data_IF_539023046224
#
_entry.id   IF_539023046224
#
_cell.length_a   1.000
_cell.length_b   1.000
_cell.length_c   1.000
_cell.angle_alpha   90.00
_cell.angle_beta   90.00
_cell.angle_gamma   90.00
#
_symmetry.space_group_name_H-M   'P 1'
#
loop_
_entity.id
_entity.type
_entity.pdbx_description
1 polymer ?
#
# COMPACT_ATOMS: atom_id res chain seq x y z
N UNK A 1 -1.24 21.42 -24.52
CA UNK A 1 -1.67 21.34 -23.39
C UNK A 1 -0.70 19.42 -23.12
N UNK A 2 -0.41 19.64 -22.06
CA UNK A 2 0.37 18.36 -21.58
C UNK A 2 -0.86 17.43 -21.15
N UNK A 3 -0.93 16.45 -21.53
CA UNK A 3 -2.24 15.36 -21.21
C UNK A 3 -2.48 14.91 -19.65
N UNK A 4 -3.60 15.17 -19.38
CA UNK A 4 -3.48 14.66 -17.37
C UNK A 4 -3.06 13.39 -17.68
N UNK A 5 -1.99 13.39 -16.45
CA UNK A 5 -1.30 12.04 -16.10
C UNK A 5 -1.47 10.79 -15.10
N UNK A 6 -2.78 12.18 -14.45
CA UNK A 6 -2.94 11.87 -12.87
C UNK A 6 -4.39 12.75 -12.22
N UNK A 7 -4.64 12.20 -11.17
CA UNK A 7 -5.84 13.27 -10.77
C UNK A 7 -5.53 13.29 -8.76
N UNK A 8 -5.93 14.08 -8.24
CA UNK A 8 -6.24 14.38 -6.89
C UNK A 8 -7.78 13.32 -6.76
N UNK A 9 -7.45 11.95 -5.80
CA UNK A 9 -8.85 11.70 -5.45
C UNK A 9 -9.20 12.02 -3.68
N UNK A 10 -8.16 12.63 -3.08
CA UNK A 10 -8.44 12.88 -1.72
C UNK A 10 -7.39 14.01 -1.19
N UNK A 11 -7.26 14.96 -0.50
CA UNK A 11 -6.32 15.72 0.35
C UNK A 11 -7.51 15.93 1.51
N UNK A 12 -7.04 15.61 2.61
CA UNK A 12 -7.58 15.80 4.22
C UNK A 12 -6.96 15.18 4.94
N UNK A 13 -7.70 14.29 5.99
CA UNK A 13 -6.75 14.01 7.23
C UNK A 13 -7.16 12.12 7.02
N UNK A 14 -6.12 11.96 7.38
CA UNK A 14 -5.94 10.23 7.83
C UNK A 14 -6.60 9.73 9.05
N UNK A 15 -7.33 8.75 8.67
CA UNK A 15 -8.21 8.11 9.65
C UNK A 15 -7.36 7.19 10.98
N UNK A 16 -6.16 7.31 10.38
CA UNK A 16 -5.12 6.13 10.88
C UNK A 16 -4.64 7.21 12.95
N UNK A 17 -4.54 8.83 12.12
CA UNK A 17 -3.58 9.50 13.38
C UNK A 17 -3.95 10.86 13.16
N UNK A 18 -5.06 10.91 12.27
CA UNK A 18 -5.29 12.90 12.00
C UNK A 18 -4.14 13.53 11.17
N UNK A 19 -3.49 12.79 10.60
CA UNK A 19 -2.12 14.23 9.96
C UNK A 19 -3.20 14.44 8.27
N UNK A 20 -2.17 15.33 7.58
CA UNK A 20 -2.54 15.48 6.56
C UNK A 20 -2.01 14.35 5.08
N UNK A 21 -3.32 13.84 4.91
CA UNK A 21 -2.39 12.87 3.58
C UNK A 21 -3.12 13.29 2.03
N UNK A 22 -2.68 13.04 1.03
CA UNK A 22 -2.92 13.24 -0.23
C UNK A 22 -3.69 11.41 -0.92
N UNK A 23 -4.41 11.62 -1.73
CA UNK A 23 -4.54 10.22 -2.47
C UNK A 23 -4.52 10.47 -3.86
N UNK A 24 -3.76 10.47 -5.19
CA UNK A 24 -3.06 10.26 -6.56
C UNK A 24 -3.71 9.32 -7.18
N UNK A 25 -4.49 9.34 -8.21
CA UNK A 25 -4.78 8.13 -9.07
C UNK A 25 -3.63 8.64 -10.21
N UNK A 26 -2.65 7.66 -10.66
CA UNK A 26 -1.87 8.05 -11.88
C UNK A 26 -2.70 7.27 -12.85
N UNK A 27 -2.86 7.44 -14.34
CA UNK A 27 -3.74 6.91 -15.20
C UNK A 27 -2.67 5.88 -15.78
N UNK A 28 -2.01 5.84 -15.96
CA UNK A 28 -1.13 4.91 -16.71
C UNK A 28 0.28 4.07 -16.04
N UNK A 29 0.36 3.22 -16.08
CA UNK A 29 1.35 2.51 -15.84
C UNK A 29 1.85 0.86 -16.84
N UNK A 30 3.13 1.35 -17.01
CA UNK A 30 4.27 0.43 -17.65
C UNK A 30 4.91 -0.76 -16.55
N UNK A 31 3.88 -1.06 -15.37
CA UNK A 31 4.24 -1.98 -14.03
C UNK A 31 4.29 -3.17 -14.94
N UNK A 32 5.29 -4.21 -15.08
CA UNK A 32 5.18 -5.50 -15.54
C UNK A 32 4.07 -6.35 -14.90
N UNK A 33 4.31 -6.45 -13.71
CA UNK A 33 3.29 -6.90 -13.30
C UNK A 33 1.62 -7.28 -12.93
N UNK A 34 1.78 -5.50 -12.56
CA UNK A 34 0.18 -5.18 -13.00
C UNK A 34 -0.47 -4.23 -13.71
N UNK A 35 0.05 -4.81 -14.75
CA UNK A 35 -0.12 -3.95 -16.16
C UNK A 35 -0.66 -2.46 -16.29
N UNK A 36 -1.54 -1.97 -17.23
CA UNK A 36 -2.20 -0.58 -16.97
C UNK A 36 -3.01 -0.38 -15.84
N UNK A 37 -2.95 -0.70 -15.08
CA UNK A 37 -3.65 -0.38 -13.99
C UNK A 37 -3.77 0.89 -13.58
N UNK A 38 -4.94 1.90 -13.23
CA UNK A 38 -4.99 2.74 -12.73
C UNK A 38 -3.90 2.74 -11.16
N UNK A 39 -3.23 3.48 -10.88
CA UNK A 39 -2.40 3.21 -9.59
C UNK A 39 -3.16 4.27 -8.94
N UNK A 40 -3.23 4.10 -7.33
CA UNK A 40 -3.42 5.00 -6.39
C UNK A 40 -2.13 5.10 -5.05
N UNK A 41 -1.97 6.30 -5.20
CA UNK A 41 -0.83 6.64 -4.15
C UNK A 41 -1.37 7.27 -2.59
N UNK A 42 -1.23 6.93 -1.72
CA UNK A 42 -1.94 7.50 -0.54
C UNK A 42 -0.36 7.87 0.29
N UNK A 43 -0.28 9.06 -0.01
CA UNK A 43 0.67 9.38 0.93
C UNK A 43 0.92 10.88 1.70
N UNK A 44 1.94 11.10 2.75
CA UNK A 44 1.58 12.09 3.53
C UNK A 44 1.47 13.47 2.77
N UNK A 45 1.00 14.26 2.77
CA UNK A 45 0.68 15.70 2.38
C UNK A 45 2.04 16.37 2.76
N UNK A 46 2.48 16.48 3.60
CA UNK A 46 3.93 18.34 4.15
C UNK A 46 4.62 17.33 4.31
N UNK A 47 4.97 16.20 4.01
CA UNK A 47 6.23 15.77 3.95
C UNK A 47 6.26 14.64 3.22
N UNK A 48 7.85 14.51 2.29
CA UNK A 48 8.30 13.68 1.16
C UNK A 48 8.30 12.27 1.93
N UNK A 49 7.45 11.26 1.08
CA UNK A 49 7.72 9.79 1.87
C UNK A 49 8.74 9.23 1.66
N UNK A 50 10.05 9.65 1.62
CA UNK A 50 11.56 9.34 1.82
C UNK A 50 11.52 9.45 3.04
N UNK A 51 11.55 11.02 2.98
CA UNK A 51 11.38 11.50 4.51
C UNK A 51 10.81 10.89 5.23
N UNK A 52 9.31 10.64 5.46
CA UNK A 52 8.54 10.41 6.26
C UNK A 52 8.68 9.10 6.94
N UNK A 53 9.36 8.31 5.75
CA UNK A 53 9.76 6.66 7.11
C UNK A 53 10.46 7.07 7.54
N UNK A 54 11.63 7.63 7.48
CA UNK A 54 12.96 7.84 8.89
C UNK A 54 12.59 8.72 10.00
N UNK A 55 11.27 9.03 9.32
CA UNK A 55 10.67 10.28 10.46
C UNK A 55 9.62 9.47 11.46
N UNK A 56 9.09 8.18 10.87
CA UNK A 56 7.72 7.67 11.39
C UNK A 56 6.26 8.52 11.25
N UNK A 57 6.60 9.43 10.15
CA UNK A 57 5.24 10.10 10.14
C UNK A 57 4.83 9.21 8.63
N UNK A 58 5.09 8.32 8.28
CA UNK A 58 4.09 7.50 7.51
C UNK A 58 3.02 6.73 8.15
N UNK A 59 3.32 6.74 9.61
CA UNK A 59 2.09 6.11 10.29
C UNK A 59 0.54 6.63 9.53
N UNK A 60 0.94 7.93 9.09
CA UNK A 60 -0.58 9.09 8.78
C UNK A 60 -0.84 7.58 7.46
N UNK A 61 0.06 7.44 6.66
CA UNK A 61 -0.59 6.15 5.49
C UNK A 61 -0.52 5.08 5.60
N UNK A 62 -0.06 4.65 6.65
CA UNK A 62 0.03 2.95 7.02
C UNK A 62 0.31 2.23 8.67
N UNK A 63 -0.32 1.81 8.83
CA UNK A 63 -0.09 1.19 10.61
C UNK A 63 0.14 0.15 10.87
N UNK A 64 1.32 -0.74 9.32
CA UNK A 64 1.38 -1.74 10.01
C UNK A 64 2.90 -2.09 10.17
N UNK A 65 3.14 -3.49 10.60
CA UNK A 65 4.50 -3.99 11.24
C UNK A 65 5.57 -3.75 10.60
N UNK A 66 5.47 -3.99 9.30
CA UNK A 66 5.96 -3.88 7.96
C UNK A 66 6.78 -2.89 7.43
N UNK A 67 6.63 -1.57 8.39
CA UNK A 67 7.04 -0.37 8.45
C UNK A 67 8.52 -0.34 9.24
N UNK A 68 8.61 -0.99 9.93
CA UNK A 68 10.16 -1.02 10.32
C UNK A 68 9.84 -0.42 11.62
N UNK A 69 11.20 0.17 12.30
CA UNK A 69 11.13 0.91 13.81
C UNK A 69 12.34 1.99 13.56
N UNK A 70 11.61 2.84 14.26
CA UNK A 70 13.08 4.07 14.21
C UNK A 70 14.43 4.09 15.20
N UNK A 71 15.37 3.63 14.93
CA UNK A 71 16.45 4.04 15.73
C UNK A 71 17.14 5.43 15.78
N UNK A 72 16.81 5.91 16.97
CA UNK A 72 18.00 6.77 16.81
C UNK A 72 19.28 7.00 16.94
N UNK A 73 20.46 7.84 16.12
CA UNK A 73 21.62 8.16 16.34
C UNK A 73 22.01 9.22 16.92
N UNK A 74 23.01 9.10 17.45
CA UNK A 74 23.80 10.87 17.90
C UNK A 74 24.78 10.89 17.12
N UNK A 75 24.96 12.05 16.73
CA UNK A 75 26.04 12.34 15.97
C UNK A 75 26.85 13.81 16.21
N UNK A 76 28.35 13.36 16.35
CA UNK A 76 28.83 14.96 16.75
C UNK A 76 28.47 16.11 15.86
N UNK A 77 28.30 17.52 15.97
CA UNK A 77 27.76 18.49 15.13
C UNK A 77 29.38 19.06 14.70
N UNK A 78 29.15 18.70 13.37
CA UNK A 78 30.92 19.66 12.70
C UNK A 78 32.10 18.23 13.27
N UNK A 79 31.89 17.60 13.97
CA UNK A 79 32.56 16.68 14.05
C UNK A 79 33.27 17.33 15.46
N UNK A 80 32.31 18.07 16.00
CA UNK A 80 33.40 18.54 17.76
C UNK A 80 32.67 17.16 18.76
N UNK A 81 33.83 16.84 19.06
CA UNK A 81 33.20 15.89 20.51
C UNK A 81 32.44 16.41 21.62
N UNK A 82 31.45 15.72 22.06
CA UNK A 82 30.82 16.74 23.10
C UNK A 82 29.32 16.93 22.64
N UNK A 83 29.38 18.28 21.53
CA UNK A 83 28.29 18.58 21.06
C UNK A 83 27.43 17.33 19.79
N UNK A 84 26.41 16.71 20.58
CA UNK A 84 25.68 15.95 19.48
C UNK A 84 24.19 16.40 19.12
N UNK A 85 24.01 16.13 17.64
CA UNK A 85 22.20 15.94 17.36
C UNK A 85 21.70 14.69 17.09
N UNK A 86 20.50 14.56 17.41
CA UNK A 86 19.80 13.44 17.25
C UNK A 86 19.43 13.32 15.65
N UNK A 87 19.36 12.27 15.01
CA UNK A 87 19.05 11.78 13.52
C UNK A 87 18.16 10.65 14.03
N UNK A 88 17.50 10.49 13.30
CA UNK A 88 16.20 9.37 13.29
C UNK A 88 16.55 8.47 12.12
N UNK A 89 16.52 6.83 12.05
CA UNK A 89 16.81 6.10 10.84
C UNK A 89 15.69 4.91 11.09
N UNK A 90 15.14 4.58 9.74
CA UNK A 90 14.35 3.71 9.74
C UNK A 90 15.24 2.04 9.65
N UNK A 91 14.82 1.49 10.47
CA UNK A 91 15.29 0.04 10.83
C UNK A 91 14.48 -1.01 10.07
N UNK A 92 15.08 -2.09 10.07
CA UNK A 92 14.43 -3.47 9.56
C UNK A 92 12.68 -3.19 8.66
N UNK A 93 12.60 -2.32 7.70
CA UNK A 93 11.71 -1.95 7.24
C UNK A 93 10.97 -3.10 5.91
N UNK A 94 10.67 -4.04 6.32
CA UNK A 94 10.07 -5.24 5.07
C UNK A 94 9.14 -4.71 3.96
N UNK A 95 7.99 -3.61 4.52
CA UNK A 95 7.58 -2.93 3.32
C UNK A 95 7.78 -3.05 1.70
N UNK A 96 7.29 -3.77 0.92
CA UNK A 96 7.28 -3.98 -0.36
C UNK A 96 7.87 -3.01 -1.30
N UNK A 97 7.21 -1.83 -0.99
CA UNK A 97 7.03 -1.34 -1.50
C UNK A 97 8.25 0.24 -1.40
N UNK A 98 8.95 0.63 -2.67
CA UNK A 98 10.39 1.72 -2.42
C UNK A 98 9.44 2.71 -2.43
N UNK A 99 10.13 3.93 -1.47
CA UNK A 99 9.45 4.82 -1.15
C UNK A 99 10.32 5.82 -2.28
N UNK A 100 11.97 5.70 -2.59
CA UNK A 100 12.30 6.78 -3.30
C UNK A 100 11.81 6.76 -5.06
N UNK A 101 11.32 5.93 -5.74
CA UNK A 101 10.89 6.17 -7.08
C UNK A 101 9.55 6.83 -6.98
N UNK A 102 8.61 6.12 -7.56
CA UNK A 102 7.55 6.62 -7.73
C UNK A 102 6.28 7.19 -6.69
N UNK A 103 6.61 6.92 -5.65
CA UNK A 103 5.95 7.60 -4.77
C UNK A 103 6.41 9.07 -4.64
N UNK A 104 7.69 9.51 -4.37
CA UNK A 104 8.96 10.93 -4.44
C UNK A 104 8.22 11.25 -5.70
N UNK A 105 8.07 11.11 -6.75
CA UNK A 105 7.83 11.31 -8.27
C UNK A 105 6.08 11.94 -8.23
N UNK A 106 5.85 11.17 -7.53
CA UNK A 106 3.86 11.39 -7.57
C UNK A 106 4.06 12.57 -6.49
N UNK A 107 4.62 12.46 -5.36
CA UNK A 107 4.51 13.89 -4.19
C UNK A 107 4.90 14.91 -4.95
N UNK A 108 6.27 14.62 -5.55
CA UNK A 108 6.58 16.31 -5.83
C UNK A 108 5.35 16.42 -7.34
N UNK A 109 5.03 16.18 -8.00
CA UNK A 109 4.36 16.41 -8.92
C UNK A 109 2.79 16.89 -8.33
N UNK A 110 2.30 16.33 -6.95
CA UNK A 110 1.18 16.77 -6.37
C UNK A 110 1.64 18.18 -6.30
N UNK A 111 2.48 18.61 -5.18
CA UNK A 111 2.97 19.80 -4.87
C UNK A 111 3.29 21.16 -6.07
N UNK A 112 3.65 20.73 -7.33
CA UNK A 112 3.12 21.47 -8.12
C UNK A 112 2.14 21.92 -9.05
N UNK A 113 1.07 21.09 -8.53
CA UNK A 113 -0.32 21.62 -8.62
C UNK A 113 -0.69 20.49 -9.89
N UNK A 114 0.05 19.85 -10.92
CA UNK A 114 -0.03 19.17 -11.92
C UNK A 114 -1.43 18.04 -12.01
N UNK A 115 -1.56 17.60 -10.69
CA UNK A 115 -2.69 16.66 -11.04
C UNK A 115 -4.38 17.22 -10.41
N UNK A 116 -5.04 17.83 -11.37
CA UNK A 116 -6.37 18.08 -10.81
C UNK A 116 -7.60 17.34 -9.89
N UNK A 117 -8.34 17.83 -9.30
CA UNK A 117 -8.78 17.16 -8.20
C UNK A 117 -9.87 16.68 -9.23
N UNK A 118 -10.74 15.05 -8.93
CA UNK A 118 -11.86 14.31 -9.16
C UNK A 118 -13.01 15.36 -9.21
N UNK A 119 -13.35 15.37 -10.04
CA UNK A 119 -14.74 16.37 -10.72
C UNK A 119 -15.68 15.78 -11.55
N UNK A 120 -17.19 16.29 -12.36
CA UNK A 120 -17.43 15.69 -12.94
C UNK A 120 -17.28 15.96 -14.40
N UNK A 121 -15.94 16.53 -14.81
CA UNK A 121 -15.29 16.75 -15.92
C UNK A 121 -14.35 15.90 -15.98
N UNK A 122 -13.27 15.42 -15.33
CA UNK A 122 -12.44 14.24 -15.15
C UNK A 122 -12.34 13.54 -14.88
N UNK A 123 -14.10 12.91 -14.32
CA UNK A 123 -14.38 11.26 -13.78
C UNK A 123 -14.07 10.19 -14.78
N UNK A 124 -14.58 11.06 -16.01
CA UNK A 124 -14.61 10.04 -17.58
C UNK A 124 -13.39 9.42 -17.77
N UNK A 125 -12.09 9.98 -17.16
CA UNK A 125 -10.52 9.41 -17.38
C UNK A 125 -10.49 7.68 -16.80
N UNK A 126 -11.79 7.61 -15.71
CA UNK A 126 -11.38 6.34 -15.16
C UNK A 126 -12.93 4.91 -15.99
N UNK A 127 -13.38 5.71 -16.62
CA UNK A 127 -14.37 5.02 -17.15
C UNK A 127 -13.88 3.84 -18.40
N UNK A 128 -14.02 2.53 -18.23
CA UNK A 128 -13.30 1.37 -18.69
C UNK A 128 -11.75 1.35 -17.77
N UNK A 129 -11.79 1.91 -16.99
CA UNK A 129 -10.01 1.46 -16.41
C UNK A 129 -10.71 0.49 -15.27
N UNK A 130 -9.38 -0.49 -14.76
CA UNK A 130 -9.65 -1.36 -13.75
C UNK A 130 -8.58 0.09 -13.05
N UNK A 131 -8.83 -0.33 -11.44
CA UNK A 131 -8.04 0.54 -10.43
C UNK A 131 -7.11 -0.40 -9.93
N UNK A 132 -5.94 -0.31 -9.41
CA UNK A 132 -5.67 -0.67 -8.02
C UNK A 132 -5.47 0.31 -6.75
N UNK A 133 -5.99 -0.40 -5.90
CA UNK A 133 -5.97 0.33 -4.41
C UNK A 133 -4.63 0.20 -3.90
N UNK A 134 -4.45 1.50 -3.50
CA UNK A 134 -3.07 1.57 -2.73
C UNK A 134 -2.00 0.90 -3.22
N UNK A 135 -0.91 1.33 -3.84
CA UNK A 135 0.00 0.96 -4.65
C UNK A 135 1.11 1.21 -3.85
N UNK A 136 0.99 2.57 -2.73
CA UNK A 136 1.53 2.29 -1.65
C UNK A 136 0.17 3.21 -0.77
N UNK A 137 1.01 2.53 1.17
CA UNK A 137 -0.41 3.26 2.20
C UNK A 137 -1.11 2.13 2.33
N UNK A 138 -1.98 2.82 3.21
CA UNK A 138 -3.23 1.65 3.54
C UNK A 138 -4.33 2.11 3.16
N UNK A 139 -5.30 1.40 2.60
CA UNK A 139 -6.76 1.80 2.21
C UNK A 139 -7.74 2.45 3.71
N UNK A 140 -7.06 1.72 5.23
CA UNK A 140 -7.84 2.35 5.79
C UNK A 140 -7.44 3.74 6.67
N UNK A 141 -6.14 4.25 5.88
CA UNK A 141 -5.86 5.77 5.90
C UNK A 141 -6.54 6.69 5.35
N UNK A 142 -7.82 6.10 4.64
CA UNK A 142 -8.78 7.21 3.62
C UNK A 142 -10.21 6.89 3.80
N UNK A 143 -10.73 7.72 4.21
CA UNK A 143 -12.21 7.66 4.68
C UNK A 143 -12.97 6.35 3.60
N UNK A 144 -13.89 5.71 3.67
CA UNK A 144 -14.47 4.41 2.95
C UNK A 144 -15.22 4.96 1.35
N UNK A 145 -15.96 6.52 1.76
CA UNK A 145 -16.68 7.11 1.03
C UNK A 145 -15.79 7.61 -0.28
N UNK A 146 -14.54 7.69 0.04
CA UNK A 146 -13.74 8.13 -0.93
C UNK A 146 -13.54 6.98 -2.40
N UNK A 147 -13.31 5.73 -1.57
CA UNK A 147 -12.55 4.72 -2.13
C UNK A 147 -14.07 3.91 -3.03
N UNK A 148 -15.41 4.07 -2.13
CA UNK A 148 -16.71 3.65 -3.02
C UNK A 148 -17.07 4.71 -4.25
N UNK A 149 -16.55 6.34 -4.18
CA UNK A 149 -16.78 7.43 -5.03
C UNK A 149 -15.87 7.14 -6.71
N UNK A 150 -14.82 6.39 -6.04
CA UNK A 150 -13.46 5.90 -6.80
C UNK A 150 -13.63 4.62 -7.57
N UNK A 151 -14.45 3.83 -6.78
CA UNK A 151 -14.26 2.15 -7.42
C UNK A 151 -15.42 2.52 -8.65
N UNK A 152 -17.06 3.18 -7.86
CA UNK A 152 -17.85 3.60 -9.06
C UNK A 152 -17.67 3.37 -10.34
N UNK A 153 -17.15 4.90 -10.38
CA UNK A 153 -15.92 4.75 -11.73
C UNK A 153 -15.39 4.37 -12.57
N UNK A 154 -14.88 3.09 -12.34
CA UNK A 154 -14.42 2.27 -12.81
C UNK A 154 -14.93 0.91 -13.12
N UNK A 155 -14.80 -0.63 -13.81
CA UNK A 155 -14.97 -1.28 -14.64
C UNK A 155 -13.97 -2.84 -13.26
N UNK A 156 -13.79 -2.48 -12.77
CA UNK A 156 -12.69 -2.74 -11.69
C UNK A 156 -11.54 -2.77 -11.08
N UNK A 157 -11.77 -3.20 -9.50
CA UNK A 157 -10.52 -3.24 -8.72
C UNK A 157 -9.49 -4.40 -7.84
N UNK A 158 -8.68 -4.22 -7.46
CA UNK A 158 -7.67 -4.99 -6.80
C UNK A 158 -7.39 -4.16 -5.70
N UNK A 159 -6.89 -4.34 -4.68
CA UNK A 159 -7.20 -3.89 -3.25
C UNK A 159 -6.56 -4.99 -2.05
N UNK A 160 -5.95 -4.38 -1.02
CA UNK A 160 -5.73 -5.30 0.57
C UNK A 160 -5.38 -4.10 1.21
N UNK A 161 -5.48 -4.72 2.70
CA UNK A 161 -5.57 -3.71 3.80
C UNK A 161 -4.93 -4.46 4.86
N UNK A 162 -3.83 -3.96 5.67
CA UNK A 162 -3.14 -4.67 6.64
C UNK A 162 -4.16 -4.31 7.91
N UNK A 163 -4.75 -3.62 7.83
CA UNK A 163 -5.70 -2.93 9.21
C UNK A 163 -6.89 -3.68 9.02
N UNK A 164 -6.53 -4.34 8.79
CA UNK A 164 -8.02 -5.84 8.95
C UNK A 164 -8.48 -6.41 10.34
N UNK A 165 -7.46 -6.45 11.32
CA UNK A 165 -8.03 -6.85 12.71
C UNK A 165 -8.98 -5.65 13.33
N UNK A 166 -8.58 -4.13 13.07
CA UNK A 166 -9.56 -2.89 13.74
C UNK A 166 -11.44 -3.46 13.06
N UNK A 167 -11.80 -3.57 13.78
CA UNK A 167 -12.88 -3.55 13.53
C UNK A 167 -13.80 -2.16 12.72
N UNK A 168 -13.42 -1.16 13.38
CA UNK A 168 -13.89 -0.24 12.63
C UNK A 168 -13.65 0.03 10.83
N UNK A 169 -12.72 -0.76 10.76
CA UNK A 169 -12.42 -1.55 9.11
C UNK A 169 -12.91 -2.54 8.59
N UNK A 170 -14.39 -2.61 8.84
CA UNK A 170 -14.89 -3.85 8.31
C UNK A 170 -15.44 -4.09 7.45
N UNK A 171 -15.40 -2.25 6.56
CA UNK A 171 -16.42 -1.80 5.76
C UNK A 171 -15.35 -2.17 4.50
N UNK A 172 -14.14 -2.49 4.96
CA UNK A 172 -13.50 -2.06 3.44
C UNK A 172 -13.02 -3.65 3.17
N UNK A 173 -14.14 -4.86 3.53
CA UNK A 173 -14.00 -6.48 3.12
C UNK A 173 -14.65 -6.03 1.93
N UNK A 174 -15.64 -4.98 1.60
CA UNK A 174 -16.12 -5.37 0.37
C UNK A 174 -15.16 -4.58 -0.88
N UNK A 175 -14.40 -4.45 -0.61
CA UNK A 175 -13.77 -4.52 -1.67
C UNK A 175 -11.43 -4.16 -1.67
N UNK A 176 -11.16 -4.80 -0.44
CA UNK A 176 -9.99 -5.02 -0.06
C UNK A 176 -9.58 -6.81 0.64
N UNK A 177 -8.52 -7.30 0.36
CA UNK A 177 -8.49 -8.58 0.61
C UNK A 177 -7.62 -8.28 2.30
N UNK A 178 -8.10 -9.05 3.09
CA UNK A 178 -6.71 -9.20 4.52
C UNK A 178 -5.77 -9.51 4.44
N UNK A 179 -4.82 -8.46 3.83
CA UNK A 179 -3.31 -9.23 4.07
C UNK A 179 -2.92 -9.40 4.72
N UNK A 180 -2.12 -10.68 5.28
CA UNK A 180 -2.11 -11.91 6.26
C UNK A 180 -0.38 -12.51 6.15
N UNK A 181 0.36 -13.06 7.08
CA UNK A 181 1.41 -13.66 6.85
C UNK A 181 1.26 -15.51 7.32
N UNK A 182 1.03 -15.31 8.58
CA UNK A 182 0.81 -16.85 9.17
C UNK A 182 -0.67 -17.33 8.91
N UNK A 183 -0.84 -18.59 9.01
CA UNK A 183 -1.58 -19.34 8.70
C UNK A 183 -2.79 -19.43 9.77
N UNK A 184 -2.71 -19.04 11.60
CA UNK A 184 -3.65 -18.97 11.85
C UNK A 184 -4.50 -17.40 11.74
N UNK A 185 -3.35 -16.36 11.65
CA UNK A 185 -3.64 -14.95 10.79
C UNK A 185 -4.80 -14.89 10.02
N UNK A 186 -4.41 -16.06 8.87
CA UNK A 186 -5.27 -16.19 7.67
C UNK A 186 -6.50 -16.89 7.97
N UNK A 187 -6.79 -17.62 8.87
CA UNK A 187 -8.09 -18.50 9.28
C UNK A 187 -9.00 -17.49 10.16
N UNK A 188 -7.82 -16.80 11.04
CA UNK A 188 -8.58 -15.51 12.10
C UNK A 188 -9.51 -14.66 10.83
N UNK A 189 -9.07 -14.17 9.89
CA UNK A 189 -9.28 -13.25 9.02
C UNK A 189 -10.74 -13.69 8.06
N UNK A 190 -10.47 -15.09 7.85
CA UNK A 190 -11.68 -15.67 7.20
C UNK A 190 -12.88 -16.38 8.16
N UNK A 191 -12.68 -16.14 9.65
CA UNK A 191 -13.69 -16.59 10.32
C UNK A 191 -14.17 -15.60 10.85
N UNK A 192 -13.60 -14.19 10.00
CA UNK A 192 -13.93 -12.50 10.45
C UNK A 192 -15.01 -12.21 8.81
N UNK A 193 -14.68 -13.30 8.26
CA UNK A 193 -15.19 -12.82 6.43
C UNK A 193 -14.73 -12.30 5.54
N UNK A 194 -13.10 -12.18 6.29
CA UNK A 194 -12.12 -11.20 4.89
C UNK A 194 -12.01 -12.47 3.97
N UNK A 195 -11.83 -12.30 2.44
CA UNK A 195 -11.17 -12.69 1.71
C UNK A 195 -9.78 -12.45 2.34
N UNK A 196 -8.59 -13.39 2.00
CA UNK A 196 -7.24 -12.85 2.03
C UNK A 196 -6.05 -12.73 1.05
N UNK A 197 -5.31 -12.17 0.92
CA UNK A 197 -3.76 -12.20 0.53
C UNK A 197 -2.67 -12.58 1.08
N UNK A 198 -2.37 -13.58 1.24
CA UNK A 198 -1.52 -14.18 1.93
C UNK A 198 -0.28 -14.22 1.51
N UNK A 199 0.87 -13.72 2.50
CA UNK A 199 1.99 -14.33 1.88
C UNK A 199 2.74 -15.23 2.63
N UNK A 200 2.94 -16.09 2.34
CA UNK A 200 4.22 -17.31 2.44
C UNK A 200 5.61 -17.50 2.50
N UNK A 201 5.96 -18.10 3.56
CA UNK A 201 7.49 -18.99 3.42
C UNK A 201 7.54 -19.86 2.26
N UNK A 202 6.65 -20.54 2.00
CA UNK A 202 6.78 -21.41 1.14
C UNK A 202 5.22 -21.08 0.24
N UNK A 203 5.29 -22.13 -0.49
CA UNK A 203 4.29 -22.66 -1.73
C UNK A 203 3.08 -23.60 -1.97
N UNK A 204 3.30 -23.37 -0.27
CA UNK A 204 2.15 -24.38 0.28
C UNK A 204 0.53 -23.40 0.61
N UNK A 205 -0.57 -23.92 -0.23
CA UNK A 205 -2.02 -23.08 0.20
C UNK A 205 -2.93 -23.77 0.44
N UNK A 206 -3.59 -22.98 1.45
CA UNK A 206 -4.20 -23.66 2.22
C UNK A 206 -5.55 -24.08 2.24
N UNK A 207 -6.47 -25.04 2.15
CA UNK A 207 -7.54 -25.25 1.08
C UNK A 207 -8.24 -24.02 1.39
N UNK A 208 -8.96 -23.67 -0.23
CA UNK A 208 -9.72 -22.38 -0.29
C UNK A 208 -8.75 -21.59 -0.77
N UNK A 209 -7.91 -21.71 -0.75
CA UNK A 209 -6.17 -20.58 -1.04
C UNK A 209 -6.34 -21.02 -2.71
N UNK A 210 -6.43 -19.65 -3.66
CA UNK A 210 -5.29 -20.25 -4.50
C UNK A 210 -3.50 -19.61 -5.09
N UNK A 211 -3.03 -19.74 -5.55
CA UNK A 211 -1.84 -19.60 -5.95
C UNK A 211 -2.08 -18.42 -6.57
N UNK A 212 -1.29 -17.19 -6.45
CA UNK A 212 -1.13 -16.17 -7.21
C UNK A 212 -0.64 -16.47 -8.73
N UNK A 213 -1.76 -16.11 -9.57
CA UNK A 213 -1.13 -16.28 -11.21
C UNK A 213 -0.39 -15.78 -11.80
N UNK A 214 0.11 -14.62 -11.24
CA UNK A 214 1.55 -13.52 -11.59
C UNK A 214 3.05 -14.72 -10.90
N UNK A 215 3.00 -15.84 -10.17
CA UNK A 215 3.91 -16.46 -9.47
C UNK A 215 4.16 -17.88 -10.40
N UNK A 216 3.21 -18.12 -11.15
CA UNK A 216 3.05 -19.47 -11.68
C UNK A 216 3.00 -19.09 -13.56
N UNK A 217 2.62 -18.34 -13.97
CA UNK A 217 1.79 -18.28 -15.55
C UNK A 217 2.17 -16.68 -16.17
N UNK A 218 2.69 -15.79 -14.85
CA UNK A 218 3.41 -14.40 -15.78
C UNK A 218 2.27 -13.40 -15.58
N UNK A 219 0.71 -14.13 -14.99
CA UNK A 219 -0.68 -13.18 -15.64
C UNK A 219 -0.21 -11.95 -14.71
N UNK A 220 -0.84 -10.84 -15.54
CA UNK A 220 -0.76 -9.28 -14.90
C UNK A 220 -1.80 -9.20 -14.08
N UNK A 221 -2.21 -8.79 -12.61
CA UNK A 221 -3.24 -8.29 -12.16
C UNK A 221 -4.07 -7.92 -12.82
N UNK A 222 -4.11 -6.76 -14.13
CA UNK A 222 -5.46 -6.61 -14.98
C UNK A 222 -6.08 -7.35 -15.45
N UNK A 223 -5.28 -8.61 -15.74
CA UNK A 223 -6.13 -9.66 -16.58
C UNK A 223 -7.00 -10.42 -15.65
N UNK A 224 -6.49 -11.03 -14.21
CA UNK A 224 -7.31 -11.79 -13.23
C UNK A 224 -7.71 -10.85 -12.56
N UNK A 225 -7.28 -9.71 -11.84
CA UNK A 225 -8.31 -9.19 -10.85
C UNK A 225 -8.82 -9.72 -9.83
N UNK A 226 -8.05 -10.81 -9.07
CA UNK A 226 -8.55 -11.46 -8.36
C UNK A 226 -8.54 -11.40 -6.66
N UNK A 227 -7.20 -9.93 -6.52
CA UNK A 227 -7.22 -9.59 -4.99
C UNK A 227 -8.50 -8.07 -4.98
N UNK A 228 -9.69 -8.83 -5.10
CA UNK A 228 -10.94 -7.62 -5.05
C UNK A 228 -11.69 -7.12 -3.59
N UNK A 229 -11.38 -8.23 -3.05
CA UNK A 229 -12.29 -8.47 -1.75
C UNK A 229 -12.84 -9.27 -1.21
N UNK A 230 -13.45 -10.11 -2.54
CA UNK A 230 -14.83 -10.64 -2.68
C UNK A 230 -14.97 -12.25 -2.76
N UNK A 231 -14.22 -12.60 -4.38
CA UNK A 231 -14.41 -13.55 -4.80
C UNK A 231 -13.09 -14.90 -4.13
N UNK A 232 -11.64 -14.48 -3.73
CA UNK A 232 -11.27 -15.48 -3.44
C UNK A 232 -10.02 -15.39 -2.66
N UNK A 233 -10.01 -16.17 -1.80
CA UNK A 233 -8.39 -16.21 -1.04
C UNK A 233 -6.85 -16.22 -2.17
N UNK A 234 -6.06 -15.33 -1.95
CA UNK A 234 -4.89 -15.45 -2.83
C UNK A 234 -3.91 -15.85 -1.69
N UNK A 235 -2.82 -16.70 -2.29
CA UNK A 235 -1.49 -17.00 -1.40
C UNK A 235 -0.29 -16.52 -2.67
N UNK A 236 0.50 -16.23 -2.12
CA UNK A 236 1.84 -15.76 -2.47
C UNK A 236 2.73 -16.23 -1.94
N UNK A 237 4.19 -17.27 -2.89
CA UNK A 237 5.37 -16.81 -1.75
C UNK A 237 6.13 -15.86 -2.22
N UNK A 238 6.63 -15.49 -0.77
CA UNK A 238 7.70 -14.43 -1.14
C UNK A 238 8.82 -14.00 -2.05
N UNK A 239 8.76 -13.46 -2.59
CA UNK A 239 9.38 -12.71 -3.60
C UNK A 239 10.11 -11.80 -3.71
N UNK A 240 11.86 -11.85 -3.92
CA UNK A 240 12.67 -10.67 -3.89
C UNK A 240 13.66 -10.70 -4.01
N UNK A 241 14.37 -9.25 -3.25
CA UNK A 241 15.87 -9.67 -2.84
C UNK A 241 16.38 -10.52 -2.00
N UNK A 242 17.27 -11.80 -1.43
CA UNK A 242 17.79 -12.12 -0.85
C UNK A 242 17.40 -11.60 0.94
N UNK A 243 17.97 -10.30 0.63
CA UNK A 243 17.66 -9.04 2.52
C UNK A 243 16.02 -9.27 2.61
N UNK A 244 15.27 -9.12 1.55
CA UNK A 244 14.11 -8.77 1.80
C UNK A 244 12.98 -10.18 2.08
N UNK A 245 13.67 -11.21 1.59
CA UNK A 245 13.10 -12.30 1.61
C UNK A 245 13.29 -12.80 3.19
N UNK A 246 14.98 -12.66 4.14
CA UNK A 246 15.53 -12.71 5.19
C UNK A 246 14.83 -12.10 6.19
N UNK A 247 14.65 -10.54 6.23
CA UNK A 247 13.84 -9.75 6.87
C UNK A 247 12.41 -10.26 6.62
N UNK A 248 11.56 -10.51 6.08
CA UNK A 248 10.07 -10.90 6.06
C UNK A 248 10.44 -12.32 6.79
N UNK A 249 11.42 -13.12 6.50
CA UNK A 249 11.32 -14.60 7.20
C UNK A 249 11.56 -14.35 8.79
N UNK A 250 12.35 -13.02 9.06
CA UNK A 250 12.24 -12.64 10.86
C UNK A 250 11.01 -11.97 11.34
N UNK A 251 10.54 -11.56 10.85
CA UNK A 251 9.32 -10.72 10.91
C UNK A 251 8.34 -11.53 11.78
N UNK A 252 8.18 -13.03 10.68
CA UNK A 252 6.62 -14.16 10.52
C UNK A 252 7.84 -15.04 11.63
N UNK A 253 8.77 -15.08 12.12
CA UNK A 253 8.68 -15.89 12.76
C UNK A 253 8.15 -16.19 13.94
N UNK A 254 7.30 -17.27 14.63
CA UNK A 254 6.17 -18.14 15.36
C UNK A 254 7.25 -17.62 16.52
N UNK A 255 6.42 -17.15 17.76
CA UNK A 255 7.24 -16.95 19.17
C UNK A 255 7.65 -17.91 19.52
N UNK A 256 9.00 -18.16 19.97
CA UNK A 256 9.29 -19.68 20.29
C UNK A 256 8.81 -19.96 21.68
#
# INVERSE_FOLDING_TARGET
MKGITGITVFDGKSKLNNDDIIVVATLNSENVKTGNLVQTWILPKNISPLVAVNLGKDSSTCACNLRGYLREQYHNVGGIVGITHKTTTNKSRVCYVSTFSAPQAVWHKFHRGEYPFLDQNNQKLLSGRKIRLSSVGDPSAVPSKVWKKLLSLSIGWTGYTHNWKNGQNRHLKSFCQASTNLVEETKLAWSLGWKTFRISKDNKPLQGEIVCPASKHKVKCEQCMLCNGQRVNVMIKIHGTKGKIAAFNQLIKEPK
#
